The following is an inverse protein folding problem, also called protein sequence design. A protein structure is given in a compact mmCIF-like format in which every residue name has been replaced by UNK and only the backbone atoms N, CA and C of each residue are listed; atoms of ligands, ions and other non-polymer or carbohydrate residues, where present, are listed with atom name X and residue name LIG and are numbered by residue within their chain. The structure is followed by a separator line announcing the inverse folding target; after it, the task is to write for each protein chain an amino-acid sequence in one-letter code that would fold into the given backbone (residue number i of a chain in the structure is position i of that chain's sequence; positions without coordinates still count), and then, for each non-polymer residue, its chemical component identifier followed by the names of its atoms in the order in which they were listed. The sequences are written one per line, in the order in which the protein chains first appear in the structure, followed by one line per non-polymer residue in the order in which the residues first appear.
data_IF_432663105200
#
_entry.id   IF_432663105200
#
_cell.length_a   1.000
_cell.length_b   1.000
_cell.length_c   1.000
_cell.angle_alpha   90.00
_cell.angle_beta   90.00
_cell.angle_gamma   90.00
#
_symmetry.space_group_name_H-M   'P 1'
#
loop_
_entity.id
_entity.type
_entity.pdbx_description
1 polymer ?
#
# COMPACT_ATOMS: atom_id res chain seq x y z
N UNK A 1 -68.61 -2.73 -17.40
CA UNK A 1 -67.83 -2.15 -16.76
C UNK A 1 -67.49 -3.08 -15.58
N UNK A 2 -66.14 -2.98 -15.05
CA UNK A 2 -65.51 -3.57 -13.93
C UNK A 2 -64.63 -4.44 -14.54
N UNK A 3 -63.55 -4.49 -15.54
CA UNK A 3 -62.51 -5.19 -15.37
C UNK A 3 -61.49 -4.60 -13.93
N UNK A 4 -60.53 -5.30 -13.71
CA UNK A 4 -59.75 -4.55 -13.08
C UNK A 4 -59.43 -5.13 -11.38
N UNK A 5 -59.93 -6.04 -10.36
CA UNK A 5 -59.33 -6.01 -9.37
C UNK A 5 -58.72 -7.83 -8.91
N UNK A 6 -57.82 -8.59 -9.66
CA UNK A 6 -57.66 -9.96 -9.44
C UNK A 6 -55.88 -10.10 -10.04
N UNK A 7 -55.24 -9.00 -10.33
CA UNK A 7 -53.46 -8.68 -10.57
C UNK A 7 -52.93 -7.66 -9.04
N UNK A 8 -53.62 -7.61 -8.13
CA UNK A 8 -53.05 -6.53 -7.13
C UNK A 8 -52.48 -7.06 -5.99
N UNK A 9 -52.80 -8.64 -5.73
CA UNK A 9 -53.08 -9.58 -4.52
C UNK A 9 -50.94 -10.12 -5.09
N UNK A 10 -50.63 -10.29 -6.06
CA UNK A 10 -49.40 -11.35 -6.16
C UNK A 10 -48.31 -10.50 -6.74
N UNK A 11 -48.35 -9.48 -6.35
CA UNK A 11 -46.93 -8.35 -6.84
C UNK A 11 -46.59 -7.86 -5.21
N UNK A 12 -47.16 -7.78 -4.14
CA UNK A 12 -46.66 -7.78 -2.98
C UNK A 12 -45.88 -8.71 -1.70
N UNK A 13 -45.87 -9.69 -2.56
CA UNK A 13 -45.09 -11.00 -1.91
C UNK A 13 -43.76 -11.38 -2.25
N UNK A 14 -43.42 -10.74 -3.53
CA UNK A 14 -42.00 -10.98 -3.82
C UNK A 14 -41.02 -10.04 -3.59
N UNK A 15 -40.90 -8.74 -3.02
CA UNK A 15 -40.84 -7.70 -2.12
C UNK A 15 -39.80 -7.43 -0.88
N UNK A 16 -39.84 -8.71 -0.29
CA UNK A 16 -39.26 -9.06 1.02
C UNK A 16 -38.42 -10.53 0.97
N UNK A 17 -37.44 -10.63 0.79
CA UNK A 17 -35.90 -11.35 0.57
C UNK A 17 -34.97 -10.96 -0.39
N UNK A 18 -34.90 -9.52 -0.78
CA UNK A 18 -33.32 -9.01 -1.07
C UNK A 18 -32.79 -8.19 -0.02
N UNK A 19 -33.50 -8.33 1.48
CA UNK A 19 -32.36 -7.85 2.47
C UNK A 19 -31.09 -8.28 2.03
N UNK A 20 -30.41 -7.37 1.45
CA UNK A 20 -28.58 -7.09 1.00
C UNK A 20 -28.69 -8.01 2.52
N UNK A 21 -27.64 -9.02 2.49
CA UNK A 21 -26.75 -9.36 3.70
C UNK A 21 -25.72 -8.11 3.41
N UNK A 22 -25.68 -6.56 3.81
CA UNK A 22 -25.09 -6.20 4.14
C UNK A 22 -23.77 -6.70 5.14
N UNK A 23 -23.00 -7.49 4.72
CA UNK A 23 -21.75 -8.15 5.32
C UNK A 23 -21.20 -7.04 6.44
N UNK A 24 -21.19 -6.53 7.77
CA UNK A 24 -21.60 -5.59 8.29
C UNK A 24 -19.83 -5.30 8.13
N UNK A 25 -18.98 -4.68 7.87
CA UNK A 25 -17.61 -4.22 7.38
C UNK A 25 -17.06 -4.38 8.45
N UNK A 26 -16.13 -4.97 9.15
CA UNK A 26 -15.82 -4.51 10.52
C UNK A 26 -14.66 -3.58 10.62
N UNK A 27 -15.54 -2.92 11.51
CA UNK A 27 -14.58 -1.37 11.97
C UNK A 27 -12.66 -2.13 11.98
N UNK A 28 -11.96 -1.11 11.28
CA UNK A 28 -10.15 -1.15 11.64
C UNK A 28 -10.03 -1.09 12.88
N UNK A 29 -9.35 -1.81 13.76
CA UNK A 29 -8.64 -1.88 14.94
C UNK A 29 -7.97 -0.46 14.92
N UNK A 30 -8.32 0.85 16.24
CA UNK A 30 -7.74 2.21 16.36
C UNK A 30 -6.01 2.13 16.14
N UNK A 31 -5.55 1.10 16.59
CA UNK A 31 -4.01 1.29 16.63
C UNK A 31 -3.57 0.77 15.21
N UNK A 32 -4.34 -0.27 14.14
CA UNK A 32 -4.24 -0.07 12.97
C UNK A 32 -4.13 0.66 12.08
N UNK A 33 -5.76 1.48 12.33
CA UNK A 33 -5.91 2.82 11.22
C UNK A 33 -4.83 3.78 12.34
N UNK A 34 -3.89 4.12 13.16
CA UNK A 34 -3.44 4.60 13.39
C UNK A 34 -1.81 4.65 12.70
N UNK A 35 -1.68 3.20 12.67
CA UNK A 35 -0.31 2.90 11.94
C UNK A 35 -0.40 3.06 10.60
N UNK A 36 -1.19 2.73 9.43
CA UNK A 36 -1.64 2.69 8.60
C UNK A 36 -1.47 4.48 8.04
N UNK A 37 -1.86 5.22 8.80
CA UNK A 37 -2.01 6.74 8.79
C UNK A 37 -0.62 7.04 8.90
N UNK A 38 -0.05 6.67 10.22
CA UNK A 38 1.33 7.39 10.11
C UNK A 38 2.55 6.81 8.95
N UNK A 39 2.24 5.40 8.80
CA UNK A 39 3.17 4.64 7.38
C UNK A 39 2.65 5.84 5.85
N UNK A 40 1.80 5.79 5.75
CA UNK A 40 1.76 6.55 4.71
C UNK A 40 1.77 7.96 5.01
N UNK A 41 1.88 8.54 5.47
CA UNK A 41 3.00 9.58 5.80
C UNK A 41 4.19 9.63 5.79
N UNK A 42 4.77 8.95 6.68
CA UNK A 42 6.33 8.99 6.27
C UNK A 42 6.89 8.31 4.92
N UNK A 43 6.25 7.25 4.53
CA UNK A 43 6.12 6.73 2.99
C UNK A 43 6.31 7.67 2.26
N UNK A 44 5.07 8.52 1.99
CA UNK A 44 5.34 9.82 1.43
C UNK A 44 6.27 11.07 1.58
N UNK A 45 6.33 11.38 2.53
CA UNK A 45 7.82 11.97 2.91
C UNK A 45 9.46 11.58 2.58
N UNK A 46 9.08 9.93 2.88
CA UNK A 46 10.55 9.51 2.12
C UNK A 46 10.67 9.12 0.82
N UNK A 47 9.27 9.18 0.20
CA UNK A 47 9.16 9.34 -1.63
C UNK A 47 9.69 10.72 -2.07
N UNK A 48 9.14 11.53 -1.23
CA UNK A 48 9.57 13.13 -1.86
C UNK A 48 10.32 13.37 -1.52
N UNK A 49 11.60 12.89 -0.43
CA UNK A 49 12.49 13.01 -0.08
C UNK A 49 14.07 12.68 -1.36
N UNK A 50 13.17 11.46 -1.57
CA UNK A 50 14.16 10.58 -2.57
C UNK A 50 14.07 11.01 -3.76
N UNK A 51 12.84 11.88 -4.21
CA UNK A 51 12.50 12.54 -5.65
C UNK A 51 13.54 13.74 -5.92
N UNK A 52 13.53 14.75 -4.77
CA UNK A 52 13.60 15.73 -4.44
C UNK A 52 16.04 15.73 -4.76
N UNK A 53 16.08 14.47 -3.90
CA UNK A 53 17.88 14.05 -4.16
C UNK A 53 17.92 13.71 -5.25
N UNK A 54 17.30 12.92 -6.18
CA UNK A 54 17.63 12.28 -7.23
C UNK A 54 17.74 13.52 -8.09
N UNK A 55 16.89 14.26 -8.30
CA UNK A 55 16.80 15.45 -9.22
C UNK A 55 17.40 16.14 -9.02
N UNK A 56 18.59 16.65 -8.10
CA UNK A 56 19.76 17.41 -7.69
C UNK A 56 21.21 16.59 -8.27
N UNK A 57 20.82 15.35 -8.23
CA UNK A 57 21.90 14.30 -7.65
C UNK A 57 22.60 14.39 -9.29
N UNK A 58 23.45 14.75 -9.38
CA UNK A 58 24.61 14.69 -10.79
C UNK A 58 25.41 13.36 -11.24
N UNK A 59 25.98 12.93 -10.04
CA UNK A 59 26.80 11.61 -10.68
C UNK A 59 26.15 10.01 -10.24
N UNK A 60 26.08 9.41 -10.53
CA UNK A 60 25.55 7.76 -9.71
C UNK A 60 25.98 8.02 -8.68
N UNK A 61 27.24 8.10 -7.58
CA UNK A 61 27.66 8.17 -6.89
C UNK A 61 26.79 9.12 -5.93
N UNK A 62 26.02 10.52 -6.04
CA UNK A 62 24.79 10.90 -5.51
C UNK A 62 23.74 10.27 -5.70
N UNK A 63 23.32 9.67 -6.84
CA UNK A 63 22.62 8.75 -6.84
C UNK A 63 22.13 7.93 -5.64
N UNK A 64 23.33 6.67 -5.81
CA UNK A 64 23.78 5.94 -5.08
C UNK A 64 23.40 6.34 -3.39
N UNK A 65 23.87 7.44 -3.00
CA UNK A 65 23.67 8.44 -1.28
C UNK A 65 21.95 8.79 -1.22
N UNK A 66 21.65 8.87 -2.63
CA UNK A 66 19.78 9.46 -2.18
C UNK A 66 19.68 7.93 -1.99
N UNK A 67 19.33 7.05 -2.91
CA UNK A 67 18.91 5.33 -2.53
C UNK A 67 19.42 4.73 -1.55
N UNK A 68 20.60 5.17 -0.53
CA UNK A 68 20.64 4.50 0.53
C UNK A 68 20.31 5.57 1.51
N UNK A 69 20.23 6.63 1.84
CA UNK A 69 19.04 7.98 2.44
C UNK A 69 17.53 7.42 2.65
N UNK A 70 17.34 7.17 1.49
CA UNK A 70 16.09 6.55 1.56
C UNK A 70 15.45 4.95 2.17
N UNK A 71 16.59 3.94 2.04
CA UNK A 71 16.67 2.98 2.14
C UNK A 71 16.73 2.79 4.14
N UNK A 72 17.41 3.72 4.52
CA UNK A 72 17.89 4.28 5.93
C UNK A 72 16.45 4.73 6.72
N UNK A 73 15.59 5.19 5.99
CA UNK A 73 14.23 5.83 6.08
C UNK A 73 13.03 4.66 6.13
N UNK A 74 13.26 3.82 5.26
CA UNK A 74 12.60 2.47 5.44
C UNK A 74 12.67 1.65 6.14
N UNK A 75 13.69 1.43 6.17
CA UNK A 75 14.12 -0.20 7.49
C UNK A 75 13.30 -0.14 8.55
N UNK A 76 13.39 1.60 9.09
CA UNK A 76 12.46 1.27 10.48
C UNK A 76 11.20 1.31 10.59
N UNK A 77 10.75 1.25 9.49
CA UNK A 77 9.25 1.42 8.92
C UNK A 77 8.97 0.04 8.94
N UNK A 78 10.03 -0.82 8.01
CA UNK A 78 9.27 -1.97 7.45
C UNK A 78 9.27 -3.03 8.40
N UNK A 79 10.26 -2.80 9.46
CA UNK A 79 10.22 -3.24 10.95
C UNK A 79 9.04 -3.02 11.99
N UNK A 80 8.68 -1.81 11.77
CA UNK A 80 7.21 -1.77 11.99
C UNK A 80 6.16 -2.73 11.55
N UNK A 81 6.05 -2.34 10.33
CA UNK A 81 4.78 -3.43 9.38
C UNK A 81 5.10 -4.58 10.20
N UNK A 82 6.39 -5.51 10.02
CA UNK A 82 6.42 -6.88 10.48
C UNK A 82 6.10 -7.02 12.03
N UNK A 83 6.44 -5.74 12.56
CA UNK A 83 5.67 -5.99 14.10
C UNK A 83 3.93 -5.83 14.28
N UNK A 84 3.58 -4.76 13.13
CA UNK A 84 1.89 -4.71 12.75
C UNK A 84 1.53 -6.06 12.90
N UNK A 85 2.02 -6.99 11.75
CA UNK A 85 1.46 -8.08 10.72
C UNK A 85 1.68 -8.92 12.11
N UNK A 86 2.59 -9.42 13.21
CA UNK A 86 2.81 -10.42 14.18
C UNK A 86 1.87 -10.11 15.02
N UNK A 87 0.93 -8.75 15.15
CA UNK A 87 0.29 -8.11 16.10
C UNK A 87 -1.04 -8.48 15.94
N UNK A 88 -1.65 -8.50 14.87
CA UNK A 88 -2.75 -8.17 13.92
C UNK A 88 -2.92 -9.59 12.91
N UNK A 89 -2.03 -10.52 12.76
CA UNK A 89 -2.43 -11.06 11.56
C UNK A 89 -3.61 -11.77 11.03
N UNK A 90 -4.88 -11.61 11.60
CA UNK A 90 -6.39 -11.88 11.05
C UNK A 90 -6.42 -10.37 10.25
N UNK A 91 -5.81 -9.70 10.66
CA UNK A 91 -6.13 -8.28 9.74
C UNK A 91 -5.09 -8.53 8.37
N UNK A 92 -3.72 -8.50 8.37
CA UNK A 92 -2.79 -8.77 7.34
C UNK A 92 -2.88 -9.75 6.35
N UNK A 93 -3.28 -11.25 7.04
CA UNK A 93 -2.74 -12.71 6.29
C UNK A 93 -4.23 -13.30 5.92
N UNK A 94 -5.40 -12.51 6.22
CA UNK A 94 -6.74 -13.00 6.60
C UNK A 94 -7.75 -12.25 6.00
N UNK A 95 -8.08 -11.54 5.52
CA UNK A 95 -9.68 -10.79 5.30
C UNK A 95 -9.65 -10.29 3.59
N UNK A 96 -10.36 -10.87 2.83
CA UNK A 96 -10.76 -10.06 1.68
C UNK A 96 -10.90 -8.79 2.47
N UNK A 97 -10.21 -7.48 1.10
CA UNK A 97 -10.12 -6.08 1.68
C UNK A 97 -11.39 -5.25 1.95
N UNK A 98 -12.32 -6.17 1.24
CA UNK A 98 -14.03 -5.92 1.08
C UNK A 98 -14.24 -6.06 2.69
N UNK A 99 -14.11 -6.46 3.48
CA UNK A 99 -14.44 -6.94 5.05
C UNK A 99 -13.94 -5.61 6.07
N UNK A 100 -13.21 -4.95 5.28
CA UNK A 100 -13.06 -3.54 6.25
C UNK A 100 -14.18 -2.23 5.51
N UNK A 101 -14.58 -1.26 7.37
CA UNK A 101 -15.42 -0.36 6.52
C UNK A 101 -14.40 0.70 5.89
N UNK A 102 -14.48 1.42 4.73
CA UNK A 102 -13.71 2.35 4.46
C UNK A 102 -13.73 3.34 5.39
N UNK A 103 -12.35 3.58 5.79
CA UNK A 103 -12.14 5.05 6.48
C UNK A 103 -11.64 6.48 6.12
N UNK A 104 -12.10 7.36 5.81
CA UNK A 104 -11.96 8.54 5.35
C UNK A 104 -10.57 9.38 6.07
N UNK A 105 -9.99 8.69 6.90
CA UNK A 105 -8.63 9.32 7.54
C UNK A 105 -7.56 8.75 6.51
N UNK A 106 -8.23 7.28 6.24
CA UNK A 106 -6.73 6.19 5.74
C UNK A 106 -6.51 6.93 3.78
N UNK A 107 -7.77 7.24 3.39
CA UNK A 107 -8.00 7.82 1.96
C UNK A 107 -7.30 8.95 2.00
N UNK A 108 -7.43 9.94 3.28
CA UNK A 108 -7.18 11.47 2.88
C UNK A 108 -5.31 10.78 3.53
N UNK A 109 -4.68 9.89 3.61
CA UNK A 109 -3.94 9.59 4.09
C UNK A 109 -2.56 9.00 2.67
N UNK A 110 -3.70 8.23 2.11
CA UNK A 110 -3.22 7.80 0.63
C UNK A 110 -3.30 8.75 -0.08
N UNK A 111 -4.12 9.14 -0.58
CA UNK A 111 -4.02 10.72 -1.06
C UNK A 111 -3.23 12.02 -0.58
N UNK A 112 -2.37 12.05 0.12
CA UNK A 112 -1.49 12.58 0.74
C UNK A 112 -0.54 12.08 0.32
N UNK A 113 -0.04 10.76 0.43
CA UNK A 113 1.08 10.09 -0.22
C UNK A 113 1.34 10.16 -1.84
N UNK A 114 0.21 9.68 -2.10
CA UNK A 114 0.11 9.94 -3.59
C UNK A 114 0.72 11.73 -4.35
N UNK A 115 0.42 12.46 -3.63
CA UNK A 115 0.93 13.63 -3.89
C UNK A 115 2.23 14.18 -3.61
N UNK A 116 2.71 13.13 -2.41
CA UNK A 116 4.30 13.14 -2.12
C UNK A 116 4.72 12.11 -3.34
N UNK A 117 4.41 11.47 -3.45
CA UNK A 117 4.94 10.36 -4.60
C UNK A 117 5.11 11.12 -5.66
N UNK A 118 4.40 11.97 -6.55
CA UNK A 118 4.48 12.50 -7.58
C UNK A 118 6.08 13.00 -8.11
N UNK A 119 5.96 12.42 -9.06
CA UNK A 119 7.51 12.60 -9.83
C UNK A 119 8.33 11.00 -9.42
N UNK A 120 8.27 10.49 -8.45
CA UNK A 120 8.85 9.77 -8.13
C UNK A 120 9.39 8.51 -9.46
N UNK A 121 8.57 8.53 -10.26
CA UNK A 121 8.32 7.71 -11.27
C UNK A 121 9.79 8.12 -12.41
N UNK A 122 9.96 9.80 -12.42
CA UNK A 122 10.59 10.25 -13.39
C UNK A 122 11.74 10.14 -12.61
N UNK A 123 11.80 10.73 -11.43
CA UNK A 123 13.27 10.57 -10.47
C UNK A 123 13.88 9.42 -10.76
N UNK A 124 13.08 8.36 -10.24
CA UNK A 124 13.48 6.72 -11.21
C UNK A 124 14.20 6.63 -11.86
N UNK A 125 13.61 7.07 -13.05
CA UNK A 125 14.05 6.85 -14.07
C UNK A 125 15.58 7.17 -14.15
N UNK A 126 15.99 8.25 -14.10
CA UNK A 126 17.28 9.11 -13.84
C UNK A 126 18.33 8.08 -13.15
N UNK A 127 17.92 6.92 -12.16
CA UNK A 127 18.62 6.31 -11.35
C UNK A 127 18.97 5.20 -12.56
N UNK A 128 17.98 4.30 -13.11
CA UNK A 128 17.84 3.48 -14.42
C UNK A 128 19.13 3.15 -15.71
N UNK A 129 18.99 4.67 -15.98
CA UNK A 129 19.67 4.92 -16.63
C UNK A 129 21.74 4.76 -15.71
N UNK A 130 21.66 4.48 -15.01
CA UNK A 130 23.41 4.29 -14.46
C UNK A 130 23.14 3.36 -13.54
N UNK A 131 22.15 2.08 -13.57
CA UNK A 131 21.82 1.28 -12.82
C UNK A 131 23.09 -0.03 -13.08
N UNK A 132 23.55 -0.01 -13.95
CA UNK A 132 25.07 -0.61 -14.02
C UNK A 132 26.16 0.20 -13.31
N UNK A 133 26.28 1.27 -13.01
CA UNK A 133 27.69 1.84 -12.10
C UNK A 133 27.47 1.08 -10.79
N UNK A 134 28.42 0.57 -10.30
CA UNK A 134 28.38 -0.62 -9.54
C UNK A 134 27.78 0.20 -7.78
N UNK A 135 28.31 1.50 -7.84
CA UNK A 135 27.73 2.21 -6.35
C UNK A 135 26.10 1.96 -6.34
N UNK A 136 25.86 2.35 -7.52
CA UNK A 136 23.82 2.28 -7.79
C UNK A 136 23.30 1.42 -7.65
N UNK A 137 23.63 0.00 -8.14
CA UNK A 137 23.81 -1.60 -8.04
C UNK A 137 23.65 -1.66 -6.48
N UNK A 138 24.72 -1.78 -5.79
CA UNK A 138 24.67 -2.05 -4.47
C UNK A 138 23.72 -1.23 -3.80
N UNK A 139 23.31 0.06 -3.98
CA UNK A 139 22.12 1.17 -3.36
C UNK A 139 20.79 0.31 -3.78
N UNK A 140 20.36 0.05 -5.04
CA UNK A 140 19.25 -1.08 -5.60
C UNK A 140 19.33 -2.36 -4.88
N UNK A 141 20.32 -2.57 -4.59
CA UNK A 141 20.02 -4.40 -3.98
C UNK A 141 19.87 -4.23 -2.43
N UNK A 142 20.71 -3.32 -2.17
CA UNK A 142 19.85 -2.75 -0.49
C UNK A 142 18.52 -2.18 -0.44
N UNK A 143 18.12 -1.72 -1.02
CA UNK A 143 17.09 -0.62 -1.06
C UNK A 143 16.04 -2.48 -1.08
N UNK A 144 16.35 -3.27 -2.04
CA UNK A 144 15.47 -4.57 -2.44
C UNK A 144 15.58 -5.29 -1.13
N UNK A 145 16.61 -5.53 -0.50
CA UNK A 145 16.35 -5.96 0.80
C UNK A 145 15.68 -5.65 2.11
N UNK A 146 15.64 -3.64 1.99
CA UNK A 146 15.30 -3.48 3.13
C UNK A 146 13.53 -3.65 3.09
N UNK A 147 13.44 -3.57 1.56
CA UNK A 147 11.89 -3.69 1.02
C UNK A 147 11.20 -5.53 0.99
N UNK A 148 12.40 -6.32 1.49
CA UNK A 148 11.75 -7.42 1.81
C UNK A 148 12.12 -8.59 0.05
N UNK A 149 12.10 -8.01 -0.90
CA UNK A 149 12.16 -8.48 -2.15
C UNK A 149 13.25 -9.88 -2.52
N UNK A 150 14.01 -10.01 -1.71
CA UNK A 150 15.29 -11.16 -1.68
C UNK A 150 14.53 -12.21 -1.00
N UNK A 151 13.32 -12.65 -0.36
CA UNK A 151 13.16 -14.47 -0.11
C UNK A 151 12.01 -14.82 -0.80
N UNK A 152 11.94 -14.95 -2.07
CA UNK A 152 11.67 -16.12 -3.03
C UNK A 152 12.32 -16.29 -4.36
N UNK A 153 13.61 -17.03 -3.72
CA UNK A 153 13.96 -18.10 -4.75
C UNK A 153 14.85 -19.13 -4.13
N UNK A 154 14.09 -19.00 -2.61
CA UNK A 154 14.44 -20.80 -2.08
C UNK A 154 13.65 -21.83 -2.02
N UNK A 155 12.66 -21.88 -2.91
CA UNK A 155 11.70 -23.24 -2.52
C UNK A 155 11.33 -23.67 -3.87
N UNK A 156 12.56 -23.69 -4.75
CA UNK A 156 11.92 -24.82 -5.95
C UNK A 156 13.72 -25.97 -6.09
N UNK A 157 13.88 -26.35 -4.84
CA UNK A 157 14.53 -27.87 -4.79
C UNK A 157 14.89 -28.83 -3.91
N UNK A 158 13.20 -29.04 -3.66
CA UNK A 158 13.00 -30.61 -3.39
C UNK A 158 11.35 -30.68 -3.58
N UNK A 159 11.30 -31.58 -4.50
CA UNK A 159 10.72 -32.73 -4.75
C UNK A 159 10.34 -32.98 -6.10
#
# INVERSE_FOLDING_TARGET
MKKIYLCLAFCALSLVFMATIATAAKPIPPEIKSFIIKFSDQYGNAMETLSKDLEKAQTPDQMASALNSYSDKLEPMMAEMVAMEKKYPEFFEGTDEDDYAVDSDIEKASDRMDQKAEGMMESMGKVFTHADHPAVQAALERLGKVMGEEEEEEEEEEL
#
